data_IF_162731322953
#
_entry.id   IF_162731322953
#
_cell.length_a   1.000
_cell.length_b   1.000
_cell.length_c   1.000
_cell.angle_alpha   90.00
_cell.angle_beta   90.00
_cell.angle_gamma   90.00
#
_symmetry.space_group_name_H-M   'P 1'
#
loop_
_entity.id
_entity.type
_entity.pdbx_description
1 polymer ?
#
# COMPACT_ATOMS: atom_id res chain seq x y z
N UNK A 1 8.78 -0.50 0.42
CA UNK A 1 8.11 -1.55 -0.46
C UNK A 1 9.33 -2.50 -0.94
N UNK A 2 8.79 -3.67 -1.60
CA UNK A 2 9.92 -4.60 -1.73
C UNK A 2 10.96 -4.57 -3.21
N UNK A 3 10.41 -3.51 -4.02
CA UNK A 3 10.65 -3.72 -5.26
C UNK A 3 11.24 -2.00 -5.75
N UNK A 4 10.73 -0.96 -5.44
CA UNK A 4 11.36 0.38 -5.21
C UNK A 4 11.27 1.07 -4.03
N UNK A 5 12.27 1.95 -3.95
CA UNK A 5 12.41 3.04 -3.47
C UNK A 5 12.17 4.38 -3.49
N UNK A 6 12.46 5.23 -2.55
CA UNK A 6 12.38 6.61 -2.97
C UNK A 6 14.18 7.39 -2.29
N UNK A 7 14.86 7.99 -3.09
CA UNK A 7 15.95 8.42 -2.56
C UNK A 7 16.37 9.43 -1.68
N UNK A 8 14.86 10.72 -1.25
CA UNK A 8 14.82 11.52 -0.65
C UNK A 8 13.68 11.08 -0.01
N UNK A 9 12.98 10.28 0.19
CA UNK A 9 11.97 9.61 1.10
C UNK A 9 10.18 10.51 0.07
N UNK A 10 10.55 11.15 -0.74
CA UNK A 10 9.29 11.53 -1.26
C UNK A 10 8.76 10.54 -2.89
N UNK A 11 7.82 10.63 -3.03
CA UNK A 11 6.90 9.93 -4.39
C UNK A 11 7.54 10.08 -5.56
N UNK A 12 7.70 11.57 -5.56
CA UNK A 12 8.71 12.02 -6.98
C UNK A 12 9.79 11.58 -7.14
N UNK A 13 10.69 11.33 -6.09
CA UNK A 13 11.48 10.49 -6.62
C UNK A 13 11.94 8.68 -6.73
N UNK A 14 10.56 8.35 -6.61
CA UNK A 14 10.21 6.92 -6.86
C UNK A 14 11.35 6.46 -8.13
N UNK A 15 12.11 5.15 -7.22
CA UNK A 15 12.98 4.15 -8.64
C UNK A 15 12.52 2.92 -7.87
N UNK A 16 12.76 1.80 -9.23
CA UNK A 16 12.53 0.40 -8.67
C UNK A 16 14.57 0.54 -8.12
N UNK A 17 14.54 -0.34 -7.03
CA UNK A 17 15.39 -0.98 -6.05
C UNK A 17 16.93 -0.93 -7.30
N UNK A 18 18.40 -0.39 -7.44
CA UNK A 18 19.20 -0.32 -7.67
C UNK A 18 19.24 -2.11 -7.94
N UNK A 19 19.37 -3.04 -6.85
CA UNK A 19 19.93 -4.07 -7.18
C UNK A 19 19.15 -4.97 -7.45
N UNK A 20 17.69 -4.53 -8.28
CA UNK A 20 16.67 -5.73 -9.01
C UNK A 20 15.86 -4.59 -9.74
N UNK A 21 16.69 -3.48 -10.51
CA UNK A 21 15.82 -2.33 -11.39
C UNK A 21 16.01 -3.25 -12.71
N UNK A 22 16.99 -3.76 -12.70
CA UNK A 22 16.96 -4.30 -14.24
C UNK A 22 15.99 -5.26 -14.78
N UNK A 23 15.95 -6.20 -13.54
CA UNK A 23 14.75 -7.46 -13.62
C UNK A 23 13.55 -6.60 -13.79
N UNK A 24 13.21 -6.06 -12.57
CA UNK A 24 11.69 -5.04 -12.60
C UNK A 24 11.30 -4.83 -13.93
N UNK A 25 12.25 -3.79 -14.48
CA UNK A 25 12.19 -3.22 -15.97
C UNK A 25 11.80 -3.91 -16.60
N UNK A 26 12.21 -5.42 -16.86
CA UNK A 26 12.39 -6.55 -17.66
C UNK A 26 10.64 -7.09 -17.63
N UNK A 27 10.89 -7.34 -16.64
CA UNK A 27 8.92 -8.07 -16.01
C UNK A 27 8.15 -7.11 -16.13
N UNK A 28 8.19 -5.58 -16.29
CA UNK A 28 6.95 -4.37 -16.78
C UNK A 28 6.92 -3.96 -18.13
N UNK A 29 8.37 -4.43 -18.64
CA UNK A 29 8.04 -4.10 -20.36
C UNK A 29 7.46 -5.74 -20.69
N UNK A 30 7.76 -6.67 -20.46
CA UNK A 30 6.70 -7.97 -20.54
C UNK A 30 5.32 -7.61 -20.67
N UNK A 31 5.12 -7.27 -19.54
CA UNK A 31 3.66 -7.57 -18.92
C UNK A 31 3.25 -6.25 -19.66
N UNK A 32 3.77 -4.79 -19.82
CA UNK A 32 3.07 -3.77 -20.69
C UNK A 32 2.98 -4.39 -22.12
N UNK A 33 3.69 -5.28 -23.07
CA UNK A 33 4.02 -5.50 -24.34
C UNK A 33 2.90 -6.86 -24.66
N UNK A 34 2.28 -7.08 -23.52
CA UNK A 34 1.65 -8.09 -23.53
C UNK A 34 -0.18 -7.48 -23.22
N UNK A 35 -0.44 -5.98 -22.81
CA UNK A 35 -1.18 -5.48 -22.23
C UNK A 35 -2.03 -6.42 -21.46
N UNK A 36 -1.34 -7.10 -20.27
CA UNK A 36 -1.21 -7.31 -18.86
C UNK A 36 -1.31 -6.33 -17.96
N UNK A 37 -1.99 -6.72 -16.69
CA UNK A 37 -2.09 -5.44 -15.69
C UNK A 37 -0.45 -6.34 -15.07
N UNK A 38 0.26 -5.15 -13.79
CA UNK A 38 0.97 -5.05 -12.83
C UNK A 38 0.24 -5.06 -11.22
N UNK A 39 0.37 -5.98 -10.68
CA UNK A 39 -0.10 -6.33 -9.52
C UNK A 39 1.32 -5.87 -8.66
N UNK A 40 0.89 -5.25 -7.59
CA UNK A 40 1.90 -4.75 -6.26
C UNK A 40 1.10 -4.78 -4.91
N UNK A 41 1.94 -4.97 -4.09
CA UNK A 41 1.41 -5.16 -2.81
C UNK A 41 1.67 -3.69 -1.68
N UNK A 42 0.82 -2.83 -1.09
CA UNK A 42 1.11 -1.81 -0.52
C UNK A 42 0.48 -2.32 1.25
N UNK A 43 1.35 -2.03 1.78
CA UNK A 43 1.31 -2.36 3.00
C UNK A 43 1.77 -1.44 4.27
N UNK A 44 0.42 0.20 4.10
CA UNK A 44 0.35 1.16 5.40
C UNK A 44 1.11 0.40 6.61
N UNK A 45 0.67 -0.20 6.98
CA UNK A 45 0.80 -1.44 8.23
C UNK A 45 2.85 -1.59 8.74
N UNK A 46 3.07 -1.77 7.85
CA UNK A 46 4.74 -2.43 8.03
C UNK A 46 5.12 -1.17 7.43
N UNK A 47 4.90 -0.37 6.96
CA UNK A 47 5.85 1.52 7.09
C UNK A 47 5.63 1.76 8.55
N UNK A 48 5.04 1.72 9.41
CA UNK A 48 4.66 1.97 10.84
C UNK A 48 5.11 1.16 11.51
N UNK A 49 5.05 -0.04 11.71
CA UNK A 49 5.51 -1.07 12.37
C UNK A 49 7.58 -1.00 12.29
N UNK A 50 7.69 -0.62 10.61
CA UNK A 50 9.42 -0.24 10.44
C UNK A 50 10.04 0.53 11.21
N UNK A 51 9.11 1.88 11.13
CA UNK A 51 9.98 2.99 12.14
C UNK A 51 9.07 3.53 12.99
N UNK A 52 9.65 3.35 14.30
CA UNK A 52 9.53 4.15 15.40
C UNK A 52 8.77 5.83 15.26
N UNK A 53 9.33 6.42 14.54
CA UNK A 53 9.21 7.90 14.25
C UNK A 53 8.11 7.74 12.99
N UNK A 54 7.46 7.00 12.86
CA UNK A 54 7.01 7.23 11.72
C UNK A 54 5.35 7.80 12.01
N UNK A 55 5.15 8.55 11.50
CA UNK A 55 4.01 9.56 11.65
C UNK A 55 2.37 8.83 11.67
N UNK A 56 1.52 7.97 12.60
CA UNK A 56 1.25 7.22 12.99
C UNK A 56 0.01 7.32 12.38
N UNK A 57 -0.29 8.54 12.21
CA UNK A 57 -1.41 9.13 11.56
C UNK A 57 -1.57 9.35 9.51
N UNK A 58 -0.51 9.54 9.86
CA UNK A 58 -0.55 9.18 8.30
C UNK A 58 0.06 7.68 7.37
N UNK A 59 -0.44 6.75 8.20
CA UNK A 59 -0.81 5.44 7.96
C UNK A 59 -2.13 5.16 7.30
N UNK A 60 -2.94 5.84 8.52
CA UNK A 60 -3.98 5.88 7.68
C UNK A 60 -4.96 7.05 6.87
N UNK A 61 -6.36 6.47 6.40
CA UNK A 61 -6.77 7.78 5.92
C UNK A 61 -7.91 8.50 6.33
N UNK A 62 -7.59 9.96 6.11
CA UNK A 62 -8.51 10.85 6.58
C UNK A 62 -9.90 10.90 6.93
N UNK A 63 -10.43 10.90 8.11
CA UNK A 63 -11.61 10.91 8.06
C UNK A 63 -12.28 12.10 8.63
N UNK A 64 -13.15 12.79 7.97
CA UNK A 64 -13.44 14.47 8.26
C UNK A 64 -12.31 15.49 8.93
N UNK A 65 -12.28 16.08 9.77
CA UNK A 65 -11.35 17.34 9.96
C UNK A 65 -9.75 16.78 10.83
N UNK A 66 -10.12 15.63 10.73
CA UNK A 66 -8.62 14.93 11.25
C UNK A 66 -7.71 14.17 10.53
N UNK A 67 -6.62 14.36 10.87
CA UNK A 67 -5.68 13.64 9.92
C UNK A 67 -4.27 13.73 10.36
N UNK A 68 -3.37 12.83 9.43
CA UNK A 68 -1.85 13.07 9.12
C UNK A 68 -1.63 14.71 8.94
N UNK A 69 -0.49 15.04 9.52
CA UNK A 69 0.16 16.34 8.67
C UNK A 69 1.25 15.91 7.14
N UNK A 70 1.14 16.50 6.08
CA UNK A 70 0.61 15.94 4.05
C UNK A 70 1.74 16.02 4.65
N UNK A 71 2.76 14.93 4.01
CA UNK A 71 4.28 14.82 3.16
C UNK A 71 3.69 15.75 1.77
N UNK A 72 4.43 16.61 1.71
CA UNK A 72 4.43 17.72 1.01
C UNK A 72 5.51 17.74 -0.19
N UNK A 73 5.56 17.17 -1.62
CA UNK A 73 6.15 16.73 -2.68
C UNK A 73 6.27 17.59 -3.98
N UNK A 74 6.59 18.98 -3.77
CA UNK A 74 6.43 19.42 -4.61
C UNK A 74 5.24 20.78 -4.81
N UNK A 75 4.43 20.11 -5.65
CA UNK A 75 2.72 20.56 -5.94
C UNK A 75 1.84 19.86 -4.84
N UNK A 76 2.12 18.88 -4.50
CA UNK A 76 1.28 17.44 -4.37
C UNK A 76 1.44 17.09 -2.75
N UNK A 77 0.09 17.26 -2.33
CA UNK A 77 0.27 16.88 -0.92
C UNK A 77 -0.16 15.58 -0.56
N UNK A 78 0.22 14.89 0.09
CA UNK A 78 0.02 13.24 0.47
C UNK A 78 -0.87 13.33 1.79
N UNK A 79 -1.69 12.78 2.67
CA UNK A 79 -2.27 13.05 3.61
C UNK A 79 -2.21 11.56 4.18
N UNK A 80 -1.73 10.58 3.44
CA UNK A 80 -1.76 8.64 3.72
C UNK A 80 -0.44 8.56 2.96
N UNK A 81 -0.31 7.51 3.67
CA UNK A 81 1.24 6.27 2.66
C UNK A 81 0.64 5.71 2.31
N UNK A 82 -0.80 5.31 1.83
CA UNK A 82 -0.95 4.34 1.15
C UNK A 82 -1.30 5.06 -0.84
N UNK A 83 -1.65 6.07 -0.31
CA UNK A 83 -1.66 7.19 -2.18
C UNK A 83 0.11 7.60 -2.31
N UNK A 84 0.88 8.12 -1.31
CA UNK A 84 2.45 8.49 -1.34
C UNK A 84 3.27 6.97 -2.09
N UNK A 85 2.94 5.66 -1.30
CA UNK A 85 3.63 4.78 -1.78
C UNK A 85 3.16 4.09 -3.13
N UNK A 86 1.28 4.10 -3.91
CA UNK A 86 1.47 4.08 -4.76
C UNK A 86 2.27 5.14 -5.87
N UNK A 87 2.03 6.09 -5.61
CA UNK A 87 2.60 6.99 -6.66
C UNK A 87 3.68 7.14 -6.44
N UNK A 88 4.74 6.60 -5.88
CA UNK A 88 5.97 6.07 -6.00
C UNK A 88 6.30 5.32 -6.93
N UNK A 89 4.98 4.37 -6.65
CA UNK A 89 5.48 3.25 -7.86
C UNK A 89 5.20 4.17 -9.61
N UNK A 90 4.58 4.36 -9.60
CA UNK A 90 3.80 5.56 -10.83
C UNK A 90 5.03 6.47 -10.98
N UNK A 91 6.13 6.74 -10.22
CA UNK A 91 7.49 7.87 -10.36
C UNK A 91 8.12 6.48 -10.88
N UNK A 92 8.34 5.35 -10.06
CA UNK A 92 9.52 4.51 -10.76
C UNK A 92 8.34 4.16 -12.44
N UNK A 93 7.82 3.97 -12.74
CA UNK A 93 7.06 3.31 -14.03
C UNK A 93 7.70 4.19 -15.05
N UNK A 94 7.21 5.67 -14.77
CA UNK A 94 7.44 7.17 -15.36
C UNK A 94 8.83 7.02 -15.66
N UNK A 95 10.12 7.46 -14.51
CA UNK A 95 11.41 6.98 -14.53
C UNK A 95 12.14 6.06 -15.65
N UNK A 96 11.46 4.78 -15.36
CA UNK A 96 11.96 3.78 -16.39
C UNK A 96 11.21 3.79 -17.83
N UNK A 97 10.73 4.74 -18.15
CA UNK A 97 10.28 4.99 -19.69
C UNK A 97 8.92 4.51 -20.02
N UNK A 98 8.04 4.11 -18.91
CA UNK A 98 6.67 3.42 -19.03
C UNK A 98 5.77 4.78 -18.96
N UNK A 99 4.69 4.38 -19.67
CA UNK A 99 3.54 5.22 -19.55
C UNK A 99 2.60 4.32 -18.06
N UNK A 100 2.57 4.93 -17.76
CA UNK A 100 2.15 4.63 -16.04
C UNK A 100 0.32 4.83 -16.55
N UNK A 101 -0.22 5.57 -17.11
CA UNK A 101 -1.27 5.71 -17.35
C UNK A 101 -2.14 4.76 -18.28
N UNK A 102 -1.12 4.11 -19.17
CA UNK A 102 -1.71 3.15 -19.91
C UNK A 102 -1.19 1.72 -19.23
N UNK A 103 -0.58 1.78 -18.24
CA UNK A 103 -0.40 0.34 -17.16
C UNK A 103 -1.33 -0.16 -16.65
N UNK A 104 -2.22 -0.85 -16.62
CA UNK A 104 -2.97 -1.43 -15.54
C UNK A 104 -2.17 -1.57 -14.29
N UNK A 105 -2.54 -1.21 -13.17
CA UNK A 105 -2.07 -1.62 -11.96
C UNK A 105 -2.85 -1.90 -10.84
N UNK A 106 -2.71 -3.09 -10.07
CA UNK A 106 -3.63 -3.68 -9.07
C UNK A 106 -2.74 -3.65 -8.09
N UNK A 107 -3.75 -3.45 -6.96
CA UNK A 107 -3.15 -3.20 -5.48
C UNK A 107 -3.42 -5.08 -5.13
N UNK A 108 -2.61 -5.48 -4.99
CA UNK A 108 -2.96 -7.48 -5.08
C UNK A 108 -2.92 -7.80 -3.38
N UNK A 109 -2.23 -6.92 -2.42
CA UNK A 109 -2.30 -7.12 -1.15
C UNK A 109 -2.65 -5.80 -0.54
N UNK A 110 -3.31 -5.16 0.29
CA UNK A 110 -3.70 -4.10 1.08
C UNK A 110 -4.27 -4.82 2.29
N UNK A 111 -4.07 -3.94 3.59
CA UNK A 111 -4.60 -4.73 4.96
C UNK A 111 -4.14 -4.15 6.26
N UNK A 112 -4.71 -4.63 7.08
CA UNK A 112 -3.77 -4.10 8.54
C UNK A 112 -4.38 -5.07 9.34
N UNK A 113 -3.09 -5.90 10.42
CA UNK A 113 -3.39 -7.07 11.06
C UNK A 113 -3.92 -6.44 12.37
N UNK A 114 -4.81 -7.88 12.99
CA UNK A 114 -5.67 -7.05 14.16
C UNK A 114 -5.04 -7.73 15.44
N UNK A 115 -3.92 -7.76 15.43
CA UNK A 115 -3.08 -8.18 16.89
C UNK A 115 -1.56 -9.13 16.56
N UNK A 116 -0.63 -8.98 17.43
CA UNK A 116 0.62 -9.50 17.51
C UNK A 116 1.63 -9.00 17.20
N UNK A 117 1.08 -7.04 17.29
CA UNK A 117 1.99 -5.83 17.68
C UNK A 117 1.16 -4.54 18.16
N UNK A 118 1.78 -3.87 18.87
CA UNK A 118 1.18 -2.91 19.35
C UNK A 118 0.39 -2.13 18.92
N UNK A 119 0.53 -1.31 17.50
CA UNK A 119 -0.68 -1.05 16.08
C UNK A 119 -1.31 -2.03 15.62
N UNK A 120 -1.42 -3.04 15.64
CA UNK A 120 -1.91 -3.98 15.43
C UNK A 120 -3.54 -4.70 16.92
N UNK A 121 -4.36 -4.12 16.02
CA UNK A 121 -5.96 -4.21 16.89
C UNK A 121 -7.10 -3.72 16.14
N UNK A 122 -7.92 -4.51 16.77
CA UNK A 122 -9.28 -4.84 15.52
C UNK A 122 -9.55 -3.41 15.28
N UNK A 123 -9.25 -2.10 16.43
CA UNK A 123 -10.18 -0.82 16.07
C UNK A 123 -9.32 -0.10 15.30
N UNK A 124 -7.75 -0.17 15.15
CA UNK A 124 -6.99 0.14 14.26
C UNK A 124 -7.13 -0.64 12.83
N UNK A 125 -7.16 -1.79 12.38
CA UNK A 125 -7.57 -2.51 11.56
C UNK A 125 -9.04 -2.26 10.99
N UNK A 126 -9.68 -2.04 11.69
CA UNK A 126 -11.72 -1.76 11.29
C UNK A 126 -11.33 0.01 10.75
N UNK A 127 -10.47 0.46 11.62
CA UNK A 127 -10.64 1.99 10.50
C UNK A 127 -9.44 2.08 9.36
N UNK A 128 -8.47 1.30 9.30
CA UNK A 128 -7.64 1.31 8.09
C UNK A 128 -8.92 0.60 6.94
N UNK A 129 -9.10 -0.56 6.89
CA UNK A 129 -10.04 -1.24 6.06
C UNK A 129 -11.44 -0.38 6.15
N UNK A 130 -11.98 0.01 6.54
CA UNK A 130 -13.06 0.68 6.47
C UNK A 130 -12.80 2.22 5.69
N UNK A 131 -12.01 2.64 5.80
CA UNK A 131 -11.33 4.09 5.53
C UNK A 131 -11.18 3.45 3.51
N UNK A 132 -9.96 2.31 3.65
CA UNK A 132 -10.07 1.45 2.21
C UNK A 132 -11.18 1.44 1.55
N UNK A 133 -12.19 1.01 1.92
CA UNK A 133 -13.56 0.43 1.59
C UNK A 133 -14.29 2.39 1.33
N UNK A 134 -14.10 2.79 1.89
CA UNK A 134 -14.74 4.14 1.88
C UNK A 134 -14.10 5.12 0.53
N UNK A 135 -13.04 4.62 0.07
CA UNK A 135 -12.19 5.47 -0.81
C UNK A 135 -12.34 4.25 -2.49
N UNK A 136 -12.61 3.24 -2.15
CA UNK A 136 -13.03 2.53 -3.19
C UNK A 136 -14.41 2.82 -3.82
N UNK A 137 -15.20 2.93 -2.95
CA UNK A 137 -16.48 3.22 -3.14
C UNK A 137 -17.06 4.47 -3.77
N UNK A 138 -16.19 5.93 -3.48
CA UNK A 138 -15.59 7.19 -3.98
C UNK A 138 -15.53 6.82 -5.20
N UNK A 139 -14.76 6.03 -5.74
CA UNK A 139 -13.59 5.79 -7.16
C UNK A 139 -12.14 6.73 -6.78
N UNK A 140 -11.84 6.63 -5.82
CA UNK A 140 -11.05 8.10 -5.31
C UNK A 140 -9.54 6.93 -5.95
N UNK A 141 -8.77 7.65 -6.78
CA UNK A 141 -7.54 7.51 -7.08
C UNK A 141 -6.97 8.60 -6.01
N UNK A 142 -5.21 8.09 -6.64
CA UNK A 142 -4.12 8.98 -5.89
C UNK A 142 -3.90 10.41 -6.57
N UNK A 143 -3.24 11.10 -5.65
CA UNK A 143 -2.67 12.60 -6.15
C UNK A 143 -2.07 12.40 -7.61
N UNK A 144 -1.12 11.58 -8.35
CA UNK A 144 -1.20 11.73 -9.16
C UNK A 144 -1.71 10.58 -10.10
N UNK A 145 -2.35 9.57 -9.46
CA UNK A 145 -3.26 9.16 -10.46
C UNK A 145 -4.77 8.73 -9.86
N UNK A 146 -5.57 10.12 -10.69
CA UNK A 146 -7.27 9.95 -10.29
C UNK A 146 -7.77 8.63 -10.52
N UNK A 147 -7.24 8.12 -11.50
CA UNK A 147 -7.93 6.60 -11.66
C UNK A 147 -7.81 5.95 -10.57
N UNK A 148 -9.36 5.32 -9.98
CA UNK A 148 -9.05 4.32 -8.80
C UNK A 148 -8.15 2.82 -9.61
N UNK A 149 -7.22 2.55 -9.08
CA UNK A 149 -7.59 1.01 -8.85
C UNK A 149 -7.94 -0.29 -8.50
N UNK A 150 -8.09 -1.34 -9.09
CA UNK A 150 -8.19 -2.37 -8.29
C UNK A 150 -7.47 -2.81 -7.55
N UNK A 151 -8.15 -3.43 -6.39
CA UNK A 151 -7.40 -3.25 -5.16
C UNK A 151 -7.92 -4.84 -4.09
N UNK A 152 -7.38 -5.53 -3.68
CA UNK A 152 -7.94 -6.61 -2.89
C UNK A 152 -6.94 -6.67 -1.64
N UNK A 153 -8.31 -6.76 -0.49
CA UNK A 153 -7.91 -6.74 0.94
C UNK A 153 -7.13 -8.20 1.50
N UNK A 154 -6.10 -7.87 1.83
CA UNK A 154 -5.37 -8.93 2.68
C UNK A 154 -6.44 -8.83 4.06
N UNK A 155 -6.35 -10.30 4.85
CA UNK A 155 -7.00 -11.52 4.01
C UNK A 155 -8.11 -11.75 4.61
N UNK A 156 -9.11 -12.91 3.57
CA UNK A 156 -10.28 -13.41 4.03
C UNK A 156 -10.54 -13.62 5.57
N UNK A 157 -9.15 -14.53 6.13
CA UNK A 157 -9.26 -15.53 7.75
C UNK A 157 -8.23 -15.07 8.40
N UNK A 158 -7.89 -14.93 9.44
CA UNK A 158 -6.78 -15.45 9.62
C UNK A 158 -5.81 -16.73 9.44
N UNK A 159 -4.49 -16.98 9.17
CA UNK A 159 -3.75 -17.78 8.86
C UNK A 159 -3.00 -18.67 9.71
N UNK A 160 -3.05 -19.40 10.97
CA UNK A 160 -2.74 -19.68 11.60
C UNK A 160 -1.37 -20.26 11.52
N UNK A 161 -0.86 -21.24 9.94
CA UNK A 161 0.12 -21.83 10.04
C UNK A 161 1.21 -21.05 9.35
N UNK A 162 0.98 -19.36 9.50
CA UNK A 162 1.39 -18.43 8.31
C UNK A 162 2.98 -18.12 9.65
N UNK A 163 4.20 -17.99 8.66
CA UNK A 163 5.47 -17.99 9.05
C UNK A 163 5.14 -16.31 10.05
N UNK A 164 6.10 -16.09 11.24
CA UNK A 164 6.02 -15.40 11.60
C UNK A 164 7.33 -14.66 11.74
N UNK A 165 8.55 -14.96 11.17
CA UNK A 165 10.00 -13.98 10.95
C UNK A 165 9.30 -12.77 10.69
N UNK A 166 8.54 -12.13 9.61
CA UNK A 166 8.37 -11.18 10.12
C UNK A 166 8.06 -10.09 10.99
N UNK A 167 7.37 -11.06 11.95
CA UNK A 167 6.36 -10.30 12.76
C UNK A 167 5.20 -11.26 13.97
N UNK A 168 4.75 -11.04 15.04
CA UNK A 168 3.56 -12.10 15.18
C UNK A 168 2.34 -11.94 14.76
N UNK A 169 2.48 -10.28 14.50
CA UNK A 169 1.13 -9.92 13.05
C UNK A 169 0.83 -10.68 12.05
N UNK A 170 1.74 -11.33 11.79
CA UNK A 170 1.63 -12.14 10.37
C UNK A 170 0.55 -12.97 10.34
N UNK A 171 -0.26 -13.69 11.58
CA UNK A 171 -1.30 -14.67 11.54
C UNK A 171 -2.76 -14.25 11.64
N UNK A 172 -2.64 -12.73 12.07
CA UNK A 172 -3.91 -11.99 12.24
C UNK A 172 -4.39 -10.89 11.54
N UNK A 173 -4.13 -11.25 9.81
CA UNK A 173 -4.58 -10.22 8.83
C UNK A 173 -6.07 -10.13 8.14
N UNK A 174 -6.79 -11.46 9.30
CA UNK A 174 -8.07 -11.89 8.51
C UNK A 174 -8.63 -11.00 8.49
N UNK A 175 -9.92 -10.21 7.90
CA UNK A 175 -11.43 -9.60 8.29
C UNK A 175 -12.32 -10.91 9.15
N UNK A 176 -11.71 -11.78 9.03
CA UNK A 176 -12.68 -13.16 9.75
C UNK A 176 -11.23 -13.86 10.52
N UNK A 177 -12.28 -14.53 11.76
CA UNK A 177 -11.13 -15.30 12.64
C UNK A 177 -10.86 -16.51 11.94
N UNK A 178 -9.92 -17.26 12.16
CA UNK A 178 -9.72 -19.01 11.81
C UNK A 178 -10.94 -19.78 11.76
N UNK A 179 -11.78 -19.34 12.19
CA UNK A 179 -13.29 -20.08 12.68
C UNK A 179 -14.80 -19.21 12.07
N UNK A 180 -14.05 -18.52 11.65
CA UNK A 180 -14.88 -17.26 10.32
C UNK A 180 -16.05 -16.71 11.18
N UNK A 181 -15.46 -15.93 12.26
CA UNK A 181 -15.99 -15.02 13.21
C UNK A 181 -15.69 -14.20 12.50
N UNK A 182 -16.86 -12.89 12.69
CA UNK A 182 -16.34 -11.44 12.35
C UNK A 182 -15.44 -10.76 12.99
N UNK A 183 -14.21 -10.01 12.61
CA UNK A 183 -13.35 -9.51 13.76
C UNK A 183 -13.83 -8.23 13.74
N UNK A 184 -14.33 -7.19 12.93
CA UNK A 184 -14.87 -6.27 13.45
C UNK A 184 -15.96 -5.64 12.37
#
# INVERSE_FOLDING_TARGET
ADVYESGDGLPSSGDFRSDIKTLMVSIVRFLADSVSPITFNIYPFLSLNADPNFPREYAFFPNGSGGAKPVVDGSISYTNVFDANFDTLVSALEKNGFDANKIEIIVGEVGWPTDGDQNANPALAQRFNQGLLNRILQGQGTPRRRTAPEVYIFSLVDEDAKSIDPGKFERHWGIFSYDGAVKY
#
